data_IF_278934435756
#
_entry.id   IF_278934435756
#
_cell.length_a   1.000
_cell.length_b   1.000
_cell.length_c   1.000
_cell.angle_alpha   90.00
_cell.angle_beta   90.00
_cell.angle_gamma   90.00
#
_symmetry.space_group_name_H-M   'P 1'
#
loop_
_entity.id
_entity.type
_entity.pdbx_description
1 polymer ?
#
# COMPACT_ATOMS: atom_id res chain seq x y z
N UNK A 1 -46.32 -6.05 9.84
CA UNK A 1 -45.29 -5.73 8.24
C UNK A 1 -45.59 -6.19 7.40
N UNK A 2 -46.22 -6.57 6.30
CA UNK A 2 -46.12 -7.39 4.65
C UNK A 2 -44.82 -7.57 4.41
N UNK A 3 -44.82 -8.92 4.18
CA UNK A 3 -42.97 -9.05 3.10
C UNK A 3 -42.68 -8.04 1.91
N UNK A 4 -43.86 -7.73 1.08
CA UNK A 4 -44.00 -6.58 0.31
C UNK A 4 -43.40 -5.29 0.32
N UNK A 5 -43.71 -4.82 1.78
CA UNK A 5 -43.74 -3.65 2.29
C UNK A 5 -42.18 -3.03 2.41
N UNK A 6 -41.56 -4.21 2.97
CA UNK A 6 -39.84 -4.55 3.48
C UNK A 6 -39.32 -4.49 2.55
N UNK A 7 -39.59 -4.90 1.19
CA UNK A 7 -38.91 -5.35 -0.05
C UNK A 7 -38.99 -4.09 -0.86
N UNK A 8 -40.39 -3.09 -1.18
CA UNK A 8 -40.03 -1.96 -1.59
C UNK A 8 -39.63 -0.90 -0.76
N UNK A 9 -39.44 -0.91 0.73
CA UNK A 9 -38.99 0.12 1.19
C UNK A 9 -37.09 -0.26 1.12
N UNK A 10 -36.66 -1.63 1.02
CA UNK A 10 -34.87 -2.58 0.43
C UNK A 10 -35.21 -1.63 -0.67
N UNK A 11 -36.08 -1.73 -1.73
CA UNK A 11 -35.54 -1.10 -3.29
C UNK A 11 -35.54 0.48 -2.92
N UNK A 12 -36.26 1.38 -2.46
CA UNK A 12 -36.53 2.75 -1.97
C UNK A 12 -34.89 2.90 -1.77
N UNK A 13 -34.35 2.31 -0.54
CA UNK A 13 -33.62 2.36 -0.14
C UNK A 13 -32.32 2.06 -1.37
N UNK A 14 -32.54 1.24 -1.77
CA UNK A 14 -31.43 0.80 -2.69
C UNK A 14 -30.81 1.27 -3.82
N UNK A 15 -31.90 2.02 -4.81
CA UNK A 15 -31.94 3.10 -5.67
C UNK A 15 -31.69 4.35 -4.92
N UNK A 16 -31.86 4.71 -3.75
CA UNK A 16 -31.24 6.52 -3.54
C UNK A 16 -29.85 6.06 -2.74
N UNK A 17 -28.83 4.71 -2.40
CA UNK A 17 -28.01 4.24 -2.61
C UNK A 17 -26.57 4.71 -3.51
N UNK A 18 -27.37 4.27 -4.55
CA UNK A 18 -26.77 4.08 -6.00
C UNK A 18 -27.14 5.30 -6.54
N UNK A 19 -27.95 6.32 -6.10
CA UNK A 19 -28.08 7.42 -6.93
C UNK A 19 -26.86 8.33 -6.15
N UNK A 20 -27.18 8.12 -4.89
CA UNK A 20 -25.80 8.84 -3.65
C UNK A 20 -24.54 8.22 -4.40
N UNK A 21 -24.17 6.94 -4.58
CA UNK A 21 -23.10 7.06 -5.35
C UNK A 21 -22.64 7.48 -6.70
N UNK A 22 -23.41 7.17 -7.62
CA UNK A 22 -23.91 7.94 -8.82
C UNK A 22 -23.24 9.19 -8.93
N UNK A 23 -23.90 10.30 -8.12
CA UNK A 23 -23.37 11.85 -7.39
C UNK A 23 -22.00 11.67 -7.27
N UNK A 24 -21.52 11.12 -6.09
CA UNK A 24 -20.49 11.31 -5.74
C UNK A 24 -19.10 11.11 -6.64
N UNK A 25 -19.68 9.81 -7.55
CA UNK A 25 -18.48 9.69 -8.42
C UNK A 25 -18.66 10.70 -9.44
N UNK A 26 -19.58 11.02 -9.44
CA UNK A 26 -19.84 12.20 -10.73
C UNK A 26 -19.46 13.22 -10.27
N UNK A 27 -18.97 14.15 -9.38
CA UNK A 27 -18.71 15.10 -8.39
C UNK A 27 -17.21 15.28 -8.50
N UNK A 28 -16.87 13.88 -7.60
CA UNK A 28 -15.08 13.90 -7.55
C UNK A 28 -14.50 13.35 -8.73
N UNK A 29 -15.30 13.12 -9.88
CA UNK A 29 -14.80 12.96 -11.45
C UNK A 29 -14.70 14.68 -12.09
N UNK A 30 -15.83 15.71 -11.82
CA UNK A 30 -15.85 16.86 -12.28
C UNK A 30 -14.53 17.49 -11.33
N UNK A 31 -14.78 17.61 -10.07
CA UNK A 31 -13.43 18.13 -9.43
C UNK A 31 -12.36 17.75 -9.70
N UNK A 32 -11.94 16.69 -9.86
CA UNK A 32 -10.69 16.05 -10.43
C UNK A 32 -9.96 16.69 -11.79
N UNK A 33 -11.13 16.91 -12.96
CA UNK A 33 -10.98 16.96 -14.29
C UNK A 33 -10.67 18.38 -13.97
N UNK A 34 -11.39 19.48 -13.47
CA UNK A 34 -11.01 20.72 -12.89
C UNK A 34 -9.52 21.16 -12.30
N UNK A 35 -8.96 20.42 -11.33
CA UNK A 35 -7.95 20.49 -10.60
C UNK A 35 -6.70 20.09 -12.20
N UNK A 36 -7.03 19.11 -12.19
CA UNK A 36 -6.32 18.54 -13.48
C UNK A 36 -5.75 19.26 -14.72
N UNK A 37 -7.04 20.14 -15.01
CA UNK A 37 -6.97 21.52 -15.76
C UNK A 37 -6.18 22.86 -15.06
N UNK A 38 -6.93 22.99 -14.14
CA UNK A 38 -5.75 24.04 -13.48
C UNK A 38 -4.28 24.11 -13.13
N UNK A 39 -3.83 22.49 -13.05
CA UNK A 39 -2.41 22.32 -13.02
C UNK A 39 -2.08 22.47 -14.33
N UNK A 40 -2.58 21.87 -15.28
CA UNK A 40 -1.61 21.68 -16.66
C UNK A 40 -1.81 23.28 -17.08
N UNK A 41 -2.70 24.27 -16.61
CA UNK A 41 -2.51 25.65 -16.85
C UNK A 41 -1.28 26.25 -16.18
N UNK A 42 -0.98 25.99 -14.65
CA UNK A 42 -0.17 26.44 -14.10
C UNK A 42 1.15 25.78 -14.87
N UNK A 43 1.21 24.77 -14.91
CA UNK A 43 2.58 24.20 -15.66
C UNK A 43 3.17 24.88 -16.73
N UNK A 44 1.95 24.96 -17.70
CA UNK A 44 2.46 25.57 -19.04
C UNK A 44 2.20 27.28 -18.98
N UNK A 45 1.56 28.08 -18.28
CA UNK A 45 1.84 29.18 -17.51
C UNK A 45 3.49 29.11 -17.13
N UNK A 46 3.79 28.59 -16.50
CA UNK A 46 5.43 28.73 -15.83
C UNK A 46 6.60 28.06 -16.86
N UNK A 47 5.78 27.51 -18.08
CA UNK A 47 6.94 27.16 -18.69
C UNK A 47 7.44 28.48 -19.97
N UNK A 48 6.40 29.67 -19.92
CA UNK A 48 6.83 31.37 -20.63
C UNK A 48 7.53 31.85 -19.22
N UNK A 49 8.21 31.61 -18.69
CA UNK A 49 8.70 32.58 -17.90
C UNK A 49 10.01 31.75 -17.52
N UNK A 50 11.29 32.47 -18.44
CA UNK A 50 12.49 32.07 -18.42
C UNK A 50 13.07 31.98 -16.94
N UNK A 51 14.58 30.96 -16.82
CA UNK A 51 15.70 31.22 -17.32
C UNK A 51 16.55 29.82 -16.40
N UNK A 52 17.72 30.06 -17.00
CA UNK A 52 19.14 29.61 -16.60
C UNK A 52 19.23 29.69 -14.87
N UNK A 53 19.97 28.65 -14.58
CA UNK A 53 20.10 28.75 -12.81
C UNK A 53 20.62 27.13 -12.23
N UNK A 54 21.59 26.84 -12.49
CA UNK A 54 22.24 25.89 -11.68
C UNK A 54 22.58 24.48 -11.41
N UNK A 55 23.22 23.95 -12.44
CA UNK A 55 24.06 22.75 -12.40
C UNK A 55 25.09 22.66 -10.78
N UNK A 56 24.02 22.75 -9.54
CA UNK A 56 24.31 22.27 -8.33
C UNK A 56 23.33 20.82 -8.32
N UNK A 57 24.62 20.06 -7.66
CA UNK A 57 24.30 18.62 -7.21
C UNK A 57 23.06 18.74 -5.92
N UNK A 58 21.27 18.16 -6.44
CA UNK A 58 20.82 17.98 -6.01
C UNK A 58 21.03 17.01 -4.60
N UNK A 59 22.27 17.80 -3.62
CA UNK A 59 22.17 16.98 -2.19
C UNK A 59 20.79 16.88 -1.26
N UNK A 60 20.15 16.01 -0.88
CA UNK A 60 18.98 16.42 -0.44
C UNK A 60 18.53 17.20 0.64
N UNK A 61 18.23 18.70 0.74
CA UNK A 61 18.00 19.42 1.26
C UNK A 61 16.59 20.05 1.25
N UNK A 62 15.56 19.02 1.03
CA UNK A 62 14.29 18.84 0.58
C UNK A 62 12.90 18.21 1.53
N UNK A 63 13.46 17.25 2.18
CA UNK A 63 13.03 16.52 3.23
C UNK A 63 11.82 15.23 2.47
N UNK A 64 12.33 15.06 1.31
CA UNK A 64 11.36 14.74 0.33
C UNK A 64 12.75 13.88 -0.94
N UNK A 65 12.46 12.94 -0.71
CA UNK A 65 13.20 11.95 -2.40
C UNK A 65 12.21 11.34 -2.99
N UNK A 66 11.49 11.40 -4.60
CA UNK A 66 10.79 10.50 -5.41
C UNK A 66 11.66 9.14 -6.11
N UNK A 67 10.67 8.53 -6.07
CA UNK A 67 10.84 6.94 -6.83
C UNK A 67 9.75 7.18 -7.74
N UNK A 68 10.58 6.24 -8.95
CA UNK A 68 9.68 5.80 -9.95
C UNK A 68 9.96 4.68 -10.30
N UNK A 69 9.01 3.74 -10.85
CA UNK A 69 9.27 2.15 -11.22
C UNK A 69 7.42 1.56 -11.29
N UNK A 70 7.75 0.18 -11.37
CA UNK A 70 6.72 -0.80 -11.65
C UNK A 70 6.77 -1.51 -10.04
N UNK A 71 4.99 -1.75 -10.19
CA UNK A 71 4.34 -2.97 -9.33
C UNK A 71 4.42 -3.65 -10.57
N UNK A 72 4.62 -5.28 -9.55
CA UNK A 72 4.61 -6.29 -10.09
C UNK A 72 3.30 -7.35 -9.08
N UNK A 73 2.51 -7.60 -10.11
CA UNK A 73 1.49 -8.98 -9.74
C UNK A 73 1.53 -10.04 -9.99
N UNK A 74 1.67 -11.01 -9.21
CA UNK A 74 1.57 -12.41 -9.64
C UNK A 74 0.49 -13.35 -8.86
N UNK A 75 -0.49 -13.74 -9.41
CA UNK A 75 -1.51 -15.06 -8.77
C UNK A 75 -0.92 -16.19 -9.34
N UNK A 76 -0.52 -16.73 -8.69
CA UNK A 76 -0.44 -18.51 -9.16
C UNK A 76 -1.73 -19.61 -8.96
N UNK A 77 -2.52 -19.36 -8.31
CA UNK A 77 -3.74 -20.05 -7.92
C UNK A 77 -4.68 -19.07 -7.43
N UNK A 78 -6.36 -19.78 -7.45
CA UNK A 78 -6.74 -20.84 -8.23
C UNK A 78 -6.28 -20.95 -9.92
N UNK A 79 -6.33 -19.19 -10.63
CA UNK A 79 -6.09 -19.00 -11.81
C UNK A 79 -4.96 -18.59 -11.80
N UNK A 80 -3.95 -18.67 -12.89
CA UNK A 80 -2.72 -17.87 -13.24
C UNK A 80 -3.33 -16.87 -13.65
N UNK A 81 -2.74 -15.67 -13.52
CA UNK A 81 -3.34 -13.86 -13.47
C UNK A 81 -2.08 -12.99 -13.02
N UNK A 82 -1.23 -12.30 -13.61
CA UNK A 82 0.18 -11.32 -13.97
C UNK A 82 -0.59 -10.32 -14.26
N UNK A 83 0.58 -9.29 -14.05
CA UNK A 83 0.30 -7.83 -14.47
C UNK A 83 1.40 -6.88 -13.98
N UNK A 84 1.30 -5.75 -14.21
CA UNK A 84 2.65 -4.69 -13.83
C UNK A 84 2.11 -3.29 -14.29
N UNK A 85 2.33 -2.41 -13.27
CA UNK A 85 1.63 -0.57 -13.83
C UNK A 85 3.04 -0.18 -13.15
N UNK A 86 3.02 1.15 -14.19
CA UNK A 86 4.05 2.21 -13.66
C UNK A 86 3.61 2.80 -12.35
N UNK A 87 4.07 3.06 -11.16
CA UNK A 87 4.37 3.74 -9.87
C UNK A 87 5.14 5.01 -9.79
N UNK A 88 4.17 5.91 -8.95
CA UNK A 88 5.18 7.09 -8.66
C UNK A 88 5.00 7.17 -7.20
N UNK A 89 6.18 7.14 -6.22
CA UNK A 89 5.86 7.66 -4.44
C UNK A 89 6.92 8.87 -4.19
N UNK A 90 6.14 9.41 -3.05
CA UNK A 90 6.76 10.11 -2.58
C UNK A 90 7.73 9.05 -1.44
N UNK A 91 8.46 9.31 -0.87
CA UNK A 91 9.83 8.96 0.30
C UNK A 91 10.04 10.26 0.95
N UNK A 92 8.93 10.78 2.02
CA UNK A 92 8.86 11.76 2.73
C UNK A 92 9.86 11.41 4.42
N UNK A 93 10.54 12.97 4.66
CA UNK A 93 10.89 12.85 5.96
C UNK A 93 9.88 13.15 6.63
N UNK A 94 9.53 12.70 8.36
CA UNK A 94 8.47 13.08 8.79
C UNK A 94 8.69 14.01 9.82
N UNK A 95 9.79 14.15 10.06
CA UNK A 95 11.00 15.28 11.10
C UNK A 95 10.80 16.64 10.60
N UNK A 96 11.41 16.78 9.20
CA UNK A 96 11.17 17.56 8.21
C UNK A 96 10.43 17.24 6.56
N UNK A 97 9.13 17.87 6.69
CA UNK A 97 8.41 17.01 5.89
C UNK A 97 8.26 18.57 5.14
N UNK A 98 8.27 18.31 3.60
CA UNK A 98 8.09 19.77 2.80
C UNK A 98 6.78 20.02 2.98
N UNK A 99 6.96 21.67 2.68
CA UNK A 99 5.93 22.33 2.93
C UNK A 99 4.31 21.99 2.45
N UNK A 100 4.30 21.52 1.15
CA UNK A 100 3.12 21.21 0.40
C UNK A 100 2.60 19.51 0.82
N UNK A 101 3.84 19.28 1.75
CA UNK A 101 3.24 17.59 2.05
C UNK A 101 2.06 17.79 3.15
N UNK A 102 0.84 17.14 4.15
CA UNK A 102 -0.18 17.75 4.72
C UNK A 102 -0.35 16.14 5.32
N UNK A 103 0.43 15.48 6.60
CA UNK A 103 0.37 14.10 6.93
C UNK A 103 -1.22 13.80 7.32
N UNK A 104 -2.39 14.76 7.70
CA UNK A 104 -3.52 14.76 7.60
C UNK A 104 -4.17 13.60 8.17
N UNK A 105 -3.52 12.14 7.70
CA UNK A 105 -4.33 10.85 7.93
C UNK A 105 -3.22 9.92 7.74
N UNK A 106 -1.77 10.66 7.89
CA UNK A 106 -1.15 9.86 8.36
C UNK A 106 0.00 10.09 9.76
N UNK A 107 0.39 8.55 10.67
CA UNK A 107 0.68 9.16 11.52
C UNK A 107 2.12 10.25 11.41
N UNK A 108 2.03 10.61 13.03
CA UNK A 108 3.54 11.47 13.10
C UNK A 108 5.00 10.85 13.23
N UNK A 109 6.23 11.30 12.99
CA UNK A 109 7.23 10.62 13.61
C UNK A 109 7.61 10.23 14.73
N UNK A 110 6.75 11.21 15.74
CA UNK A 110 7.01 10.59 17.24
C UNK A 110 6.17 9.38 17.22
N UNK A 111 5.19 9.76 16.97
CA UNK A 111 4.25 8.43 16.98
C UNK A 111 4.94 7.04 16.23
N UNK A 112 5.11 6.80 15.35
CA UNK A 112 5.85 5.89 14.54
C UNK A 112 6.89 5.01 15.34
N UNK A 113 7.98 6.46 15.67
CA UNK A 113 8.81 6.15 16.84
C UNK A 113 8.50 5.17 17.96
N UNK A 114 7.54 5.72 18.52
CA UNK A 114 6.71 5.31 19.52
C UNK A 114 6.18 3.74 19.41
N UNK A 115 5.36 3.30 18.33
CA UNK A 115 5.75 2.51 18.15
C UNK A 115 6.55 0.83 17.96
N UNK A 116 7.11 2.00 16.59
CA UNK A 116 8.43 0.97 16.44
C UNK A 116 9.81 0.93 17.70
N UNK A 117 9.62 1.42 18.64
CA UNK A 117 10.83 1.26 19.88
C UNK A 117 12.08 2.07 19.45
N UNK A 118 11.92 2.86 18.09
CA UNK A 118 13.19 3.64 17.29
C UNK A 118 13.28 4.76 17.75
N UNK A 119 14.61 5.41 17.86
CA UNK A 119 14.82 7.04 18.34
C UNK A 119 15.42 8.00 17.36
N UNK A 120 15.91 7.20 15.70
CA UNK A 120 16.56 7.49 14.90
C UNK A 120 15.29 8.77 13.67
N UNK A 121 15.52 9.25 12.45
CA UNK A 121 14.64 9.76 11.79
C UNK A 121 13.64 8.43 11.52
N UNK A 122 12.83 9.25 10.48
CA UNK A 122 11.10 8.53 10.35
C UNK A 122 11.13 9.13 8.92
N UNK A 123 11.20 7.81 8.01
CA UNK A 123 10.21 8.12 6.49
C UNK A 123 9.34 7.36 5.92
N UNK A 124 8.33 8.23 5.36
CA UNK A 124 7.36 7.85 5.02
C UNK A 124 7.54 7.52 3.26
N UNK A 125 6.93 6.56 2.96
CA UNK A 125 7.14 6.06 1.32
C UNK A 125 5.42 5.83 1.65
N UNK A 126 4.89 7.12 0.73
CA UNK A 126 3.19 6.96 0.04
C UNK A 126 3.11 7.44 -1.46
N UNK A 127 2.06 7.59 -1.32
CA UNK A 127 1.63 8.32 -2.69
C UNK A 127 0.73 8.99 -1.93
N UNK A 128 0.79 10.54 -2.27
CA UNK A 128 0.15 11.92 -2.17
C UNK A 128 -1.24 11.94 -2.82
N UNK A 129 -1.88 12.67 -1.72
CA UNK A 129 -3.06 12.90 -2.94
C UNK A 129 -2.92 13.82 -4.17
N UNK A 130 -3.62 13.75 -5.23
CA UNK A 130 -3.66 13.91 -6.36
C UNK A 130 -4.52 14.35 -7.19
N UNK A 131 -4.18 15.98 -7.51
CA UNK A 131 -5.67 16.70 -8.28
C UNK A 131 -7.20 16.37 -7.31
N UNK A 132 -6.69 16.08 -5.90
CA UNK A 132 -8.62 16.16 -5.09
C UNK A 132 -8.62 14.92 -5.01
N UNK A 133 -7.91 13.58 -5.67
CA UNK A 133 -8.18 11.91 -5.20
C UNK A 133 -7.16 11.25 -4.60
N UNK A 134 -7.48 10.64 -3.37
CA UNK A 134 -6.81 9.68 -2.98
C UNK A 134 -6.98 8.28 -2.84
N UNK A 135 -6.19 7.55 -3.35
CA UNK A 135 -5.96 6.13 -3.42
C UNK A 135 -4.31 5.89 -3.35
N UNK A 136 -4.27 5.14 -1.90
CA UNK A 136 -3.27 4.80 -1.80
C UNK A 136 -3.37 3.47 -0.95
N UNK A 137 -3.15 2.47 -1.49
CA UNK A 137 -3.38 0.97 -1.23
C UNK A 137 -2.54 0.71 -0.04
N UNK A 138 -1.05 1.43 0.08
CA UNK A 138 0.06 1.18 0.46
C UNK A 138 1.16 2.37 1.19
N UNK A 139 0.97 2.50 2.37
CA UNK A 139 2.08 3.32 2.90
C UNK A 139 3.38 2.39 3.60
N UNK A 140 4.36 3.06 4.03
CA UNK A 140 5.42 1.98 4.64
C UNK A 140 6.52 2.98 5.32
N UNK A 141 6.20 3.19 6.71
CA UNK A 141 6.91 3.83 7.55
C UNK A 141 7.99 3.09 7.68
N UNK A 142 9.55 3.72 7.61
CA UNK A 142 10.75 3.39 7.70
C UNK A 142 11.53 4.03 8.66
N UNK A 143 11.26 3.52 9.95
CA UNK A 143 12.02 3.84 11.73
C UNK A 143 13.63 3.51 11.38
N UNK A 144 14.16 4.38 11.67
CA UNK A 144 15.61 4.17 11.42
C UNK A 144 16.18 4.10 12.87
N UNK A 145 17.51 3.71 13.45
CA UNK A 145 18.26 3.93 14.62
C UNK A 145 18.89 4.86 14.63
N UNK A 146 19.51 5.07 15.50
CA UNK A 146 20.67 6.18 15.47
C UNK A 146 21.84 6.18 14.65
N UNK A 147 22.17 4.51 14.30
CA UNK A 147 23.39 4.37 13.59
C UNK A 147 22.74 4.63 12.04
N UNK A 148 21.72 4.93 12.08
CA UNK A 148 22.09 4.98 10.17
C UNK A 148 20.54 3.89 9.66
N UNK A 149 20.79 2.47 10.47
CA UNK A 149 20.26 1.35 9.96
C UNK A 149 18.46 1.70 9.80
N UNK A 150 17.85 0.93 9.35
CA UNK A 150 16.24 0.91 9.14
C UNK A 150 16.42 -0.56 10.04
N UNK A 151 15.91 -0.23 11.11
CA UNK A 151 15.60 -0.93 12.62
C UNK A 151 13.88 -1.69 12.64
N UNK A 152 12.63 -0.95 12.14
CA UNK A 152 11.75 -1.54 12.18
C UNK A 152 10.78 -0.74 10.91
N UNK A 153 9.46 -1.63 10.23
CA UNK A 153 9.13 -0.54 9.32
C UNK A 153 8.11 -1.03 9.89
N UNK A 154 7.02 -0.05 9.54
CA UNK A 154 5.29 0.08 9.79
C UNK A 154 4.76 0.19 8.43
N UNK A 155 3.86 -1.06 8.05
CA UNK A 155 2.64 -0.45 7.16
C UNK A 155 1.95 -0.46 7.30
N UNK A 156 1.19 0.59 6.85
CA UNK A 156 -0.27 1.01 6.49
C UNK A 156 -1.20 0.77 5.37
N UNK A 157 -1.83 -0.29 5.56
CA UNK A 157 -3.04 -0.63 4.28
C UNK A 157 -4.03 -0.31 4.65
N UNK A 158 -4.77 0.28 3.34
CA UNK A 158 -6.11 0.73 3.31
C UNK A 158 -6.71 -0.14 2.00
N UNK A 159 -7.63 -0.84 2.56
CA UNK A 159 -8.74 -1.44 1.53
C UNK A 159 -9.66 -0.63 0.46
N UNK A 160 -9.66 -1.26 -0.68
CA UNK A 160 -11.18 -0.80 -1.67
C UNK A 160 -11.99 -1.56 -1.72
N UNK A 161 -13.14 -1.40 -1.93
CA UNK A 161 -13.60 -0.12 -1.83
C UNK A 161 -14.20 -0.41 0.09
N UNK A 162 -14.15 -0.94 0.95
CA UNK A 162 -14.99 -0.76 2.13
C UNK A 162 -13.94 0.50 3.22
N UNK A 163 -12.75 0.83 2.43
CA UNK A 163 -12.51 2.22 3.48
C UNK A 163 -11.51 1.83 4.64
N UNK A 164 -11.27 0.52 5.12
CA UNK A 164 -10.89 0.32 6.47
C UNK A 164 -9.23 0.38 6.35
N UNK A 165 -8.33 0.65 6.85
CA UNK A 165 -6.99 1.05 7.45
C UNK A 165 -6.23 0.24 8.65
N UNK A 166 -5.62 -0.29 8.12
CA UNK A 166 -4.69 -1.36 9.37
C UNK A 166 -3.38 -0.96 9.17
N UNK A 167 -2.43 -0.82 10.74
CA UNK A 167 -1.54 -0.65 10.51
C UNK A 167 -0.77 -1.03 11.72
N UNK A 168 0.02 -2.32 11.12
CA UNK A 168 1.43 -2.97 11.82
C UNK A 168 2.70 -3.20 11.55
N UNK A 169 3.62 -3.16 12.86
CA UNK A 169 4.97 -2.97 12.67
C UNK A 169 5.54 -4.36 11.60
N UNK A 170 6.51 -4.52 10.70
CA UNK A 170 7.37 -5.79 10.79
C UNK A 170 8.94 -5.07 10.86
N UNK A 171 9.89 -6.48 10.41
CA UNK A 171 10.92 -6.55 10.16
C UNK A 171 11.67 -6.11 8.77
N UNK A 172 11.98 -4.97 8.57
CA UNK A 172 12.35 -4.80 6.78
C UNK A 172 13.05 -6.01 6.28
N UNK A 173 14.13 -6.64 7.10
CA UNK A 173 14.37 -7.84 6.13
C UNK A 173 13.68 -8.68 5.91
N UNK A 174 13.12 -9.43 6.89
CA UNK A 174 11.82 -10.48 6.24
C UNK A 174 11.11 -10.58 7.50
N UNK A 175 10.02 -10.63 7.40
CA UNK A 175 8.38 -10.86 8.85
C UNK A 175 7.72 -11.92 8.25
N UNK A 176 6.72 -12.36 8.90
CA UNK A 176 5.61 -12.78 8.88
C UNK A 176 4.45 -12.25 9.66
N UNK A 177 3.39 -11.97 9.09
CA UNK A 177 2.25 -11.59 9.45
C UNK A 177 0.60 -12.24 8.79
N UNK A 178 0.37 -12.42 10.10
CA UNK A 178 -1.21 -13.18 9.78
C UNK A 178 -2.03 -12.14 8.81
N UNK A 179 -2.77 -11.99 7.84
CA UNK A 179 -3.36 -11.33 7.13
C UNK A 179 -4.12 -10.42 7.76
N UNK A 180 -4.32 -9.25 8.13
CA UNK A 180 -4.82 -8.38 9.03
C UNK A 180 -6.06 -7.56 8.57
N UNK A 181 -5.77 -7.53 7.07
CA UNK A 181 -7.00 -6.87 6.35
C UNK A 181 -7.94 -7.85 5.12
N UNK A 182 -9.17 -7.45 4.87
CA UNK A 182 -9.55 -7.79 3.14
C UNK A 182 -9.38 -7.07 2.23
N UNK A 183 -8.35 -7.37 1.53
CA UNK A 183 -7.84 -6.28 0.58
C UNK A 183 -7.98 -6.62 -0.91
N UNK A 184 -8.95 -7.89 -1.27
CA UNK A 184 -9.34 -8.17 -1.91
C UNK A 184 -10.59 -8.79 -2.08
N UNK A 185 -11.66 -8.97 -2.96
CA UNK A 185 -12.63 -10.22 -2.81
C UNK A 185 -12.22 -11.64 -3.46
N UNK A 186 -11.11 -11.38 -4.35
CA UNK A 186 -10.64 -12.72 -4.57
C UNK A 186 -9.31 -13.40 -3.41
N UNK A 187 -9.65 -13.00 -2.24
CA UNK A 187 -8.49 -13.54 -1.26
C UNK A 187 -9.03 -13.62 0.40
N UNK A 188 -8.71 -14.64 0.50
CA UNK A 188 -9.80 -14.83 2.22
C UNK A 188 -9.12 -14.55 3.23
N UNK A 189 -9.06 -14.32 4.03
CA UNK A 189 -8.20 -14.09 5.64
C UNK A 189 -7.66 -15.23 5.98
N UNK A 190 -7.26 -16.28 5.84
CA UNK A 190 -6.37 -17.49 5.75
C UNK A 190 -4.64 -17.34 5.57
N UNK A 191 -4.66 -16.45 4.61
CA UNK A 191 -3.21 -16.41 4.51
C UNK A 191 -2.50 -15.34 5.61
N UNK A 192 -0.87 -15.34 5.53
CA UNK A 192 -0.11 -15.49 6.45
C UNK A 192 0.48 -14.26 5.07
N UNK A 193 1.41 -12.92 5.23
CA UNK A 193 2.04 -12.41 4.27
C UNK A 193 3.74 -12.22 4.68
N UNK A 194 4.20 -12.52 3.75
CA UNK A 194 5.68 -12.38 3.92
C UNK A 194 6.45 -11.05 3.69
N UNK A 195 6.92 -10.17 4.25
CA UNK A 195 6.72 -9.10 4.14
C UNK A 195 8.36 -8.43 4.49
N UNK A 196 9.06 -8.09 3.09
CA UNK A 196 10.15 -7.42 2.98
C UNK A 196 9.91 -6.08 2.75
N UNK A 197 11.03 -4.97 3.20
CA UNK A 197 11.34 -3.26 2.79
C UNK A 197 12.25 -3.15 3.76
N UNK A 198 13.65 -3.33 2.15
CA UNK A 198 14.91 -3.02 2.80
C UNK A 198 15.15 -1.64 2.66
N UNK A 199 16.13 -1.10 3.29
CA UNK A 199 16.52 0.18 3.70
C UNK A 199 17.01 0.89 1.56
N UNK A 200 15.77 1.63 1.65
CA UNK A 200 15.89 2.53 0.47
C UNK A 200 16.89 3.12 0.18
N UNK A 201 17.45 3.10 -0.93
CA UNK A 201 18.39 3.94 -1.62
C UNK A 201 18.60 3.90 -3.42
N UNK A 202 19.59 4.00 -3.93
CA UNK A 202 19.39 4.29 -5.26
C UNK A 202 18.35 3.90 -6.10
N UNK A 203 18.04 2.43 -5.16
CA UNK A 203 16.47 1.56 -5.54
C UNK A 203 15.73 1.25 -4.46
N UNK A 204 14.65 1.29 -4.66
CA UNK A 204 13.58 0.80 -3.47
C UNK A 204 12.77 -0.41 -3.62
N UNK A 205 12.70 -1.31 -2.98
CA UNK A 205 12.49 -2.94 -3.18
C UNK A 205 11.21 -2.87 -2.03
N UNK A 206 10.35 -3.30 -2.32
CA UNK A 206 9.20 -4.10 -1.52
C UNK A 206 8.43 -5.28 -2.17
N UNK A 207 8.53 -5.71 -1.31
CA UNK A 207 7.92 -7.50 -1.67
C UNK A 207 6.76 -7.61 -0.64
N UNK A 208 5.64 -8.14 -0.99
CA UNK A 208 5.11 -8.95 -0.25
C UNK A 208 4.49 -10.37 -1.29
N UNK A 209 4.53 -11.91 0.10
CA UNK A 209 4.36 -12.80 -0.60
C UNK A 209 3.15 -13.29 0.28
N UNK A 210 2.30 -13.96 -0.46
CA UNK A 210 1.56 -14.20 0.30
C UNK A 210 1.22 -16.06 0.24
N UNK A 211 1.11 -16.36 1.73
CA UNK A 211 1.30 -18.20 2.50
C UNK A 211 -0.55 -18.01 2.70
N UNK A 212 -0.85 -19.46 1.70
CA UNK A 212 -2.21 -19.89 1.90
C UNK A 212 -2.20 -21.37 2.55
N UNK A 213 -2.39 -21.76 3.91
CA UNK A 213 -1.98 -23.16 3.70
C UNK A 213 -2.87 -24.36 2.88
N UNK A 214 -3.53 -23.65 2.34
CA UNK A 214 -4.54 -24.54 1.14
C UNK A 214 -3.95 -24.57 -0.19
N UNK A 215 -3.40 -22.93 -0.42
CA UNK A 215 -2.49 -22.94 -1.87
C UNK A 215 -1.74 -22.75 -1.63
N UNK A 216 -0.50 -22.64 -1.06
CA UNK A 216 0.49 -22.40 -0.81
C UNK A 216 0.96 -21.14 -1.16
N UNK A 217 2.37 -20.42 -1.44
CA UNK A 217 2.98 -19.04 -1.89
C UNK A 217 1.99 -19.19 -3.31
N UNK A 218 0.59 -18.96 -3.38
CA UNK A 218 -0.11 -18.34 -4.17
C UNK A 218 0.11 -17.19 -4.93
N UNK A 219 0.25 -15.87 -4.07
CA UNK A 219 0.43 -14.95 -4.61
C UNK A 219 1.66 -14.13 -3.96
N UNK A 220 1.87 -12.95 -5.16
CA UNK A 220 2.94 -12.52 -4.73
C UNK A 220 2.78 -10.67 -5.70
N UNK A 221 3.44 -9.72 -4.71
CA UNK A 221 3.49 -8.22 -5.37
C UNK A 221 4.62 -7.68 -5.21
N UNK A 222 5.23 -7.19 -5.87
CA UNK A 222 6.11 -6.66 -5.53
C UNK A 222 6.73 -5.39 -6.42
N UNK A 223 6.98 -4.45 -5.39
CA UNK A 223 7.29 -3.07 -6.04
C UNK A 223 8.87 -2.40 -6.11
N UNK A 224 9.44 -2.50 -7.17
CA UNK A 224 10.90 -2.15 -7.94
C UNK A 224 10.67 -0.41 -8.37
N UNK A 225 11.49 0.51 -7.60
CA UNK A 225 11.56 1.49 -8.45
C UNK A 225 13.08 2.40 -8.14
N UNK A 226 13.15 3.31 -8.89
CA UNK A 226 14.26 3.87 -8.99
C UNK A 226 14.55 5.41 -8.72
N UNK A 227 15.57 5.89 -7.54
CA UNK A 227 15.20 7.33 -6.78
C UNK A 227 15.46 7.88 -8.18
N UNK A 228 14.86 9.36 -8.25
CA UNK A 228 14.73 10.37 -9.38
C UNK A 228 15.93 10.97 -8.74
N UNK A 229 16.31 11.86 -9.29
CA UNK A 229 17.96 12.43 -9.24
C UNK A 229 17.58 14.00 -9.95
N UNK A 230 16.79 13.65 -10.65
CA UNK A 230 16.42 15.24 -11.95
C UNK A 230 15.30 15.78 -10.69
N UNK A 231 15.25 17.33 -10.83
CA UNK A 231 14.55 17.96 -10.10
C UNK A 231 12.74 17.62 -10.75
N UNK A 232 12.24 17.65 -9.74
CA UNK A 232 10.58 17.48 -10.00
C UNK A 232 9.49 18.38 -9.29
N UNK A 233 8.81 18.91 -9.88
CA UNK A 233 8.03 19.45 -9.65
C UNK A 233 6.85 18.36 -8.21
N UNK A 234 6.59 18.24 -7.49
CA UNK A 234 5.45 17.10 -6.29
C UNK A 234 4.72 17.08 -7.34
N UNK A 235 3.77 18.00 -7.43
CA UNK A 235 2.39 18.27 -7.97
C UNK A 235 2.42 17.33 -9.48
N UNK A 236 2.94 17.68 -10.27
CA UNK A 236 3.39 17.48 -11.66
C UNK A 236 3.81 15.69 -11.44
N UNK A 237 5.09 15.25 -10.69
CA UNK A 237 4.98 14.04 -10.53
C UNK A 237 4.11 13.20 -10.13
N UNK A 238 3.87 12.93 -9.31
CA UNK A 238 2.46 12.56 -8.62
C UNK A 238 1.13 12.52 -9.56
N UNK A 239 1.07 13.57 -10.56
CA UNK A 239 -0.53 14.44 -11.69
C UNK A 239 -1.06 12.61 -12.07
N UNK A 240 -2.03 12.21 -11.50
CA UNK A 240 -3.47 11.49 -11.64
C UNK A 240 -2.88 9.94 -11.14
N UNK A 241 -1.76 9.89 -10.80
CA UNK A 241 -0.94 8.55 -10.19
C UNK A 241 -2.37 8.27 -9.08
N UNK A 242 -2.57 8.35 -8.45
CA UNK A 242 -3.78 7.78 -7.48
C UNK A 242 -5.21 7.64 -8.45
N UNK A 243 -5.46 7.85 -8.74
CA UNK A 243 -6.58 7.56 -10.21
C UNK A 243 -6.04 6.15 -11.11
N UNK A 244 -4.53 6.11 -11.51
CA UNK A 244 -4.08 5.35 -12.27
C UNK A 244 -4.57 4.26 -11.57
N UNK A 245 -3.92 3.79 -10.06
CA UNK A 245 -3.90 3.19 -9.41
C UNK A 245 -5.32 2.50 -9.03
N UNK A 246 -6.08 3.64 -8.74
CA UNK A 246 -7.56 3.03 -8.46
C UNK A 246 -8.49 2.46 -9.69
N UNK A 247 -8.26 2.70 -10.96
CA UNK A 247 -8.11 1.99 -12.54
C UNK A 247 -7.76 1.09 -12.59
N UNK A 248 -6.56 0.56 -12.41
CA UNK A 248 -5.79 -0.57 -12.19
C UNK A 248 -6.30 -1.80 -11.42
N UNK A 249 -6.74 -1.18 -10.04
CA UNK A 249 -7.51 -2.18 -9.38
C UNK A 249 -8.74 -3.07 -9.31
N UNK A 250 -9.71 -1.74 -10.07
CA UNK A 250 -10.60 -2.27 -10.50
C UNK A 250 -10.80 -3.13 -11.84
N UNK A 251 -10.36 -2.79 -12.58
CA UNK A 251 -9.97 -3.43 -14.30
C UNK A 251 -9.65 -4.95 -13.91
N UNK A 252 -8.41 -5.02 -12.80
CA UNK A 252 -7.96 -6.25 -12.68
C UNK A 252 -8.95 -7.12 -11.80
N UNK A 253 -9.75 -6.16 -10.46
CA UNK A 253 -11.08 -7.20 -9.93
C UNK A 253 -11.92 -7.55 -11.30
N UNK A 254 -12.36 -6.90 -12.15
CA UNK A 254 -13.11 -7.51 -13.15
C UNK A 254 -12.45 -8.59 -14.31
N UNK A 255 -11.28 -8.21 -14.43
CA UNK A 255 -10.53 -9.57 -15.59
C UNK A 255 -10.38 -10.55 -14.27
N UNK A 256 -10.61 -11.12 -12.88
CA UNK A 256 -10.37 -12.23 -12.13
C UNK A 256 -11.84 -12.67 -12.08
N UNK A 257 -13.03 -11.61 -11.88
CA UNK A 257 -14.50 -11.79 -12.03
C UNK A 257 -14.94 -12.71 -13.32
N UNK A 258 -14.57 -12.52 -14.63
CA UNK A 258 -14.65 -13.21 -15.94
C UNK A 258 -13.55 -14.27 -15.84
N UNK A 259 -12.56 -14.25 -15.52
CA UNK A 259 -11.57 -15.75 -15.13
C UNK A 259 -12.46 -16.45 -14.42
N UNK A 260 -13.75 -16.48 -13.50
CA UNK A 260 -14.28 -16.98 -12.93
C UNK A 260 -13.61 -17.63 -11.34
N UNK A 261 -12.53 -16.63 -10.89
CA UNK A 261 -12.28 -16.81 -9.58
C UNK A 261 -13.47 -16.25 -8.45
N UNK A 262 -13.73 -16.95 -7.38
CA UNK A 262 -14.87 -16.89 -6.36
C UNK A 262 -14.82 -15.81 -6.16
N UNK A 263 -15.66 -15.45 -5.94
CA UNK A 263 -15.87 -13.72 -4.77
C UNK A 263 -16.16 -14.31 -3.04
N UNK A 264 -15.43 -13.55 -2.20
CA UNK A 264 -15.86 -13.82 -0.87
C UNK A 264 -15.87 -12.24 -0.56
N UNK A 265 -17.02 -12.48 0.56
CA UNK A 265 -17.78 -11.58 0.92
C UNK A 265 -16.80 -10.69 1.95
N UNK A 266 -17.11 -9.34 2.41
CA UNK A 266 -16.17 -8.92 3.40
C UNK A 266 -16.32 -9.57 4.70
N UNK A 267 -15.14 -9.56 5.71
CA UNK A 267 -15.98 -10.20 6.91
C UNK A 267 -16.73 -9.62 7.78
N UNK A 268 -16.30 -8.15 7.68
CA UNK A 268 -17.09 -7.31 8.63
C UNK A 268 -18.90 -7.23 8.23
N UNK A 269 -19.21 -8.59 7.56
CA UNK A 269 -20.45 -8.24 7.53
C UNK A 269 -20.81 -10.15 7.72
N UNK A 270 -19.92 -10.71 7.74
CA UNK A 270 -19.87 -12.24 8.62
C UNK A 270 -19.63 -12.76 9.95
N UNK A 271 -18.53 -11.84 10.29
CA UNK A 271 -17.88 -11.89 11.79
C UNK A 271 -16.42 -11.32 12.01
N UNK A 272 -16.71 -10.11 12.72
CA UNK A 272 -15.89 -8.99 12.84
C UNK A 272 -14.79 -9.64 13.30
N UNK A 273 -14.63 -10.45 14.65
CA UNK A 273 -13.51 -10.23 15.38
C UNK A 273 -12.29 -11.73 15.43
N UNK A 274 -12.59 -12.67 14.26
CA UNK A 274 -11.37 -13.75 14.52
C UNK A 274 -10.29 -13.27 13.65
N UNK A 275 -10.73 -12.59 12.53
CA UNK A 275 -9.35 -12.40 11.94
C UNK A 275 -8.41 -11.11 12.52
N UNK A 276 -8.98 -10.29 13.23
CA UNK A 276 -8.62 -8.97 14.13
C UNK A 276 -7.83 -9.89 15.13
N UNK A 277 -7.97 -10.78 15.80
CA UNK A 277 -7.66 -11.49 17.04
C UNK A 277 -6.36 -12.44 16.31
N UNK A 278 -6.65 -12.95 15.01
CA UNK A 278 -5.54 -13.97 14.70
C UNK A 278 -4.39 -13.14 14.11
N UNK A 279 -4.33 -11.85 13.82
CA UNK A 279 -3.62 -10.45 13.30
C UNK A 279 -2.64 -9.88 14.26
N UNK A 280 -3.36 -10.01 15.59
CA UNK A 280 -2.33 -9.62 17.05
C UNK A 280 -1.47 -10.45 17.09
N UNK A 281 -2.05 -11.34 16.59
CA UNK A 281 -0.94 -12.60 17.27
C UNK A 281 0.15 -12.86 16.48
N UNK A 282 1.52 -13.37 16.90
CA UNK A 282 2.32 -13.59 15.92
C UNK A 282 2.11 -14.91 15.26
N UNK A 283 2.20 -15.32 14.10
CA UNK A 283 2.45 -16.37 12.98
C UNK A 283 3.39 -17.34 13.95
N UNK A 284 2.83 -18.82 14.45
CA UNK A 284 3.94 -19.19 15.29
C UNK A 284 4.26 -20.69 14.28
N UNK A 285 3.58 -20.84 12.85
CA UNK A 285 4.40 -21.73 12.47
C UNK A 285 3.82 -20.85 10.86
N UNK A 286 5.23 -21.28 9.95
CA UNK A 286 4.78 -21.08 8.35
C UNK A 286 4.27 -22.73 7.88
N UNK A 287 3.80 -22.53 6.56
CA UNK A 287 3.38 -23.43 5.84
C UNK A 287 5.20 -24.14 5.57
N UNK A 288 5.95 -25.33 5.66
CA UNK A 288 7.52 -25.37 5.31
C UNK A 288 7.47 -25.28 4.12
N UNK A 289 6.49 -25.04 2.89
CA UNK A 289 6.58 -24.97 1.42
C UNK A 289 7.06 -23.87 0.84
N UNK A 290 8.92 -23.93 1.25
CA UNK A 290 9.98 -22.57 0.49
C UNK A 290 11.00 -23.78 0.03
N UNK A 291 10.72 -24.48 -1.18
CA UNK A 291 12.11 -24.46 -1.72
C UNK A 291 12.80 -23.53 -2.29
N UNK A 292 13.35 -22.82 -2.96
CA UNK A 292 14.66 -22.02 -3.43
C UNK A 292 13.47 -21.02 -4.55
N UNK A 293 14.06 -20.21 -4.57
CA UNK A 293 13.65 -19.37 -6.58
C UNK A 293 14.98 -19.73 -7.17
N UNK A 294 14.38 -20.98 -8.09
CA UNK A 294 15.31 -21.64 -8.84
C UNK A 294 15.49 -20.49 -10.35
N UNK A 295 16.83 -19.59 -10.09
CA UNK A 295 17.82 -18.89 -10.90
C UNK A 295 17.80 -19.56 -11.82
N UNK A 296 17.72 -20.65 -12.83
CA UNK A 296 18.73 -21.23 -13.74
C UNK A 296 19.04 -19.93 -14.88
N UNK A 297 20.33 -19.40 -15.05
CA UNK A 297 21.56 -19.78 -15.18
C UNK A 297 22.60 -18.72 -15.04
N UNK A 298 23.56 -18.67 -14.58
CA UNK A 298 24.65 -20.21 -13.84
C UNK A 298 26.13 -19.48 -13.10
N UNK A 299 25.97 -19.40 -12.36
CA UNK A 299 27.37 -19.12 -11.70
C UNK A 299 27.99 -19.08 -10.33
N UNK A 300 28.84 -20.14 -9.23
CA UNK A 300 29.39 -19.76 -8.32
C UNK A 300 28.84 -18.92 -6.90
N UNK A 301 27.94 -20.24 -6.17
CA UNK A 301 28.57 -20.06 -4.61
C UNK A 301 29.43 -18.94 -3.63
N UNK A 302 28.00 -18.30 -3.30
CA UNK A 302 28.10 -17.58 -1.58
C UNK A 302 26.83 -17.31 -1.32
N UNK A 303 26.79 -18.13 -0.27
CA UNK A 303 24.74 -18.39 0.02
C UNK A 303 24.98 -17.50 1.20
N UNK A 304 24.15 -16.98 1.55
CA UNK A 304 23.26 -16.09 2.94
C UNK A 304 23.14 -17.18 4.15
N UNK A 305 23.58 -16.92 5.38
CA UNK A 305 23.03 -18.16 6.17
C UNK A 305 21.80 -18.15 6.80
N UNK A 306 21.65 -19.63 7.18
CA UNK A 306 20.27 -19.81 7.67
C UNK A 306 20.03 -19.34 8.98
N UNK A 307 18.82 -18.68 9.30
CA UNK A 307 18.54 -18.41 10.52
C UNK A 307 18.45 -19.76 11.28
N UNK A 308 19.16 -19.16 12.51
CA UNK A 308 19.16 -20.43 13.72
C UNK A 308 18.16 -20.51 14.51
N UNK A 309 17.87 -21.25 15.06
CA UNK A 309 16.68 -22.08 15.87
C UNK A 309 16.72 -21.01 16.87
N UNK A 310 15.81 -19.86 17.17
CA UNK A 310 15.90 -19.29 18.77
C UNK A 310 14.10 -19.87 19.10
N UNK A 311 14.84 -20.40 20.36
CA UNK A 311 14.32 -21.06 21.75
C UNK A 311 13.25 -20.21 22.15
N UNK A 312 11.99 -20.39 22.10
CA UNK A 312 11.07 -19.69 23.20
C UNK A 312 10.87 -18.31 22.93
N UNK A 313 10.09 -17.97 22.13
CA UNK A 313 9.23 -16.19 22.66
C UNK A 313 8.00 -16.38 23.00
N UNK A 314 7.61 -15.88 24.32
CA UNK A 314 6.09 -16.09 24.64
C UNK A 314 6.01 -15.18 23.85
N UNK A 315 3.94 -15.51 23.83
CA UNK A 315 3.44 -14.96 22.19
C UNK A 315 3.28 -13.47 22.79
N UNK A 316 4.22 -12.61 22.38
CA UNK A 316 4.57 -10.80 22.45
C UNK A 316 3.05 -10.59 21.52
N UNK A 317 2.38 -10.26 22.04
CA UNK A 317 1.17 -9.33 20.71
C UNK A 317 1.66 -8.45 20.55
N UNK A 318 1.80 -8.47 19.07
CA UNK A 318 1.79 -7.41 17.65
C UNK A 318 1.25 -6.31 18.14
N UNK A 319 1.79 -5.12 17.55
CA UNK A 319 1.27 -3.86 17.58
C UNK A 319 0.56 -4.03 15.74
N UNK A 320 -0.74 -3.97 15.77
CA UNK A 320 -1.71 -4.53 14.82
C UNK A 320 -3.10 -2.94 15.04
N UNK A 321 -3.48 -2.14 14.17
CA UNK A 321 -4.33 -1.46 14.70
C UNK A 321 -4.97 -1.14 13.46
N UNK A 322 -6.39 -0.97 13.89
CA UNK A 322 -7.43 -0.95 12.51
C UNK A 322 -8.04 0.53 12.62
N UNK A 323 -8.31 1.19 11.81
CA UNK A 323 -9.09 3.09 11.62
C UNK A 323 -9.94 2.95 10.54
N UNK A 324 -10.87 3.66 10.45
CA UNK A 324 -11.45 3.89 9.07
C UNK A 324 -10.44 4.90 8.22
N UNK A 325 -10.83 4.92 6.89
CA UNK A 325 -10.33 5.89 6.50
C UNK A 325 -11.62 6.81 5.75
N UNK A 326 -11.73 7.67 6.47
CA UNK A 326 -13.18 8.86 6.34
C UNK A 326 -13.00 9.26 4.90
N UNK A 327 -11.68 9.43 3.96
CA UNK A 327 -11.67 10.06 2.64
C UNK A 327 -11.28 9.40 1.68
N UNK A 328 -10.91 8.37 2.20
CA UNK A 328 -10.53 7.08 1.05
C UNK A 328 -12.01 6.86 0.25
N UNK A 329 -12.18 6.87 -1.21
CA UNK A 329 -13.33 6.86 -2.24
C UNK A 329 -14.02 5.88 -2.07
N UNK A 330 -15.36 6.00 -2.27
CA UNK A 330 -16.31 4.66 -2.41
C UNK A 330 -16.86 3.98 -1.48
N UNK A 331 -17.23 5.04 -0.31
CA UNK A 331 -17.71 4.76 1.29
C UNK A 331 -19.32 4.71 0.95
#
# INVERSE_FOLDING_TARGET
>A
MAPAEVEMLGRGSALAQLIALLCDIASTFCSTVARSLLLAFRILSQGTTESRGSEGGFKGAGGVEFYEGKVWHERRKPVVHRFEYNVRYAFIDLDAPPRWFVASHHMSASEARSIAGTSGPVWLLTMPLSVGYEQNPLSVYYCYDEQGGVAQCIAEVTNTPWAERVTFLFNPESDLVAKPLHVSPFMDMKAVWQMQAPTPGKELLLCIGVQHPELGNYFQAILKAKRVTRAVDPEAFTWIMPQKVAFWIYWQALQLMWKGVSFIPHPKYIDENDYRERAQKHPTHACPAFVKVDNTSSSSSSGCPAAGDGSGCPTSQRFCTWREAPGYPWR
#
